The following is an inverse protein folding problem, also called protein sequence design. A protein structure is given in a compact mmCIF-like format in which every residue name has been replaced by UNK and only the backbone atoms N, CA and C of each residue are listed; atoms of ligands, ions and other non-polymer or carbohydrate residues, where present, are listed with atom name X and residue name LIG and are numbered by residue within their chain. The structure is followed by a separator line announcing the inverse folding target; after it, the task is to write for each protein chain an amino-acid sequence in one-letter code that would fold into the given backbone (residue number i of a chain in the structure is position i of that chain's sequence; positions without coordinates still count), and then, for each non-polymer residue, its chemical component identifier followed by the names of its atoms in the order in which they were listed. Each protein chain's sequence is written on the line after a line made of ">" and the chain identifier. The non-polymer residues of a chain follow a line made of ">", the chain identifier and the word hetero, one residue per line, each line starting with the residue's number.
data_IF_999764241710
#
_entry.id   IF_999764241710
#
_cell.length_a   1.000
_cell.length_b   1.000
_cell.length_c   1.000
_cell.angle_alpha   90.00
_cell.angle_beta   90.00
_cell.angle_gamma   90.00
#
_symmetry.space_group_name_H-M   'P 1'
#
loop_
_entity.id
_entity.type
_entity.pdbx_description
1 polymer ?
#
# COMPACT_ATOMS: atom_id res chain seq x y z
N UNK A 1 -0.29 1.28 27.64
CA UNK A 1 -1.82 1.84 27.26
C UNK A 1 -1.72 1.72 25.82
N UNK A 2 -2.60 1.32 24.88
CA UNK A 2 -2.94 0.63 23.52
C UNK A 2 -1.96 1.60 22.29
N UNK A 3 -1.13 2.61 23.02
CA UNK A 3 -0.55 3.25 21.68
C UNK A 3 1.06 2.42 21.82
N UNK A 4 1.08 2.48 22.92
CA UNK A 4 2.23 2.11 23.44
C UNK A 4 2.78 0.56 22.68
N UNK A 5 1.86 -0.55 23.11
CA UNK A 5 1.63 -1.50 22.23
C UNK A 5 1.95 -1.57 20.96
N UNK A 6 0.94 -0.33 20.30
CA UNK A 6 0.72 -0.40 18.91
C UNK A 6 2.60 0.37 18.13
N UNK A 7 3.50 1.03 18.99
CA UNK A 7 4.10 1.63 18.85
C UNK A 7 5.26 0.92 18.79
N UNK A 8 5.14 -0.17 19.72
CA UNK A 8 5.87 -1.58 20.19
C UNK A 8 5.53 -2.43 18.98
N UNK A 9 4.51 -2.37 18.11
CA UNK A 9 4.51 -2.93 16.71
C UNK A 9 3.57 -4.32 17.86
N UNK A 10 3.47 -4.30 18.91
CA UNK A 10 2.07 -5.48 19.10
C UNK A 10 0.99 -5.29 18.85
N UNK A 11 0.99 -6.01 17.24
CA UNK A 11 -0.53 -5.66 16.71
C UNK A 11 -1.80 -6.16 17.21
N UNK A 12 -1.49 -7.18 17.54
CA UNK A 12 -2.76 -8.15 18.07
C UNK A 12 -2.83 -7.30 19.33
N UNK A 13 -2.38 -7.19 20.70
CA UNK A 13 -2.53 -6.84 21.47
C UNK A 13 -3.14 -5.11 22.10
N UNK A 14 -2.39 -4.53 20.79
CA UNK A 14 -3.00 -3.18 20.42
C UNK A 14 -4.22 -3.13 19.84
N UNK A 15 -4.77 -4.47 19.21
CA UNK A 15 -5.95 -4.37 18.09
C UNK A 15 -7.11 -4.60 19.53
N UNK A 16 -6.88 -5.63 20.49
CA UNK A 16 -7.96 -6.11 21.16
C UNK A 16 -7.75 -4.99 22.35
N UNK A 17 -7.21 -4.23 22.73
CA UNK A 17 -7.38 -2.97 23.29
C UNK A 17 -8.31 -2.00 22.99
N UNK A 18 -8.13 -1.43 21.15
CA UNK A 18 -8.77 -0.69 20.40
C UNK A 18 -10.24 -1.18 20.42
N UNK A 19 -10.42 -2.34 20.19
CA UNK A 19 -11.68 -3.46 19.79
C UNK A 19 -12.76 -2.82 21.64
N UNK A 20 -12.19 -2.77 23.01
CA UNK A 20 -12.71 -2.87 23.59
C UNK A 20 -13.02 -1.08 23.72
N UNK A 21 -12.15 -0.28 23.44
CA UNK A 21 -12.53 1.01 23.74
C UNK A 21 -13.66 1.38 22.80
N UNK A 22 -13.50 1.08 21.43
CA UNK A 22 -14.75 1.28 20.69
C UNK A 22 -16.11 0.39 20.76
N UNK A 23 -16.00 -0.25 21.50
CA UNK A 23 -17.46 -0.78 22.56
C UNK A 23 -18.56 0.17 23.28
N UNK A 24 -17.15 0.67 24.27
CA UNK A 24 -17.96 1.46 25.37
C UNK A 24 -17.39 3.06 24.70
N UNK A 25 -16.89 3.69 23.58
CA UNK A 25 -16.76 5.10 23.32
C UNK A 25 -17.07 4.80 21.79
N UNK A 26 -16.82 6.15 21.42
CA UNK A 26 -17.09 6.57 19.78
C UNK A 26 -15.45 6.95 19.89
N UNK A 27 -14.58 6.13 18.65
CA UNK A 27 -13.02 6.38 18.64
C UNK A 27 -12.91 7.69 17.78
N UNK A 28 -11.70 8.40 18.07
CA UNK A 28 -11.36 9.72 17.19
C UNK A 28 -11.07 8.82 15.99
N UNK A 29 -10.99 9.46 14.52
CA UNK A 29 -10.35 8.70 13.26
C UNK A 29 -9.58 8.47 13.40
N UNK A 30 -8.10 9.01 14.21
CA UNK A 30 -7.23 8.55 14.22
C UNK A 30 -6.77 6.96 14.86
N UNK A 31 -7.89 6.75 16.32
CA UNK A 31 -7.57 5.53 16.52
C UNK A 31 -8.19 4.90 15.90
N UNK A 32 -9.26 4.89 15.05
CA UNK A 32 -9.77 4.34 14.04
C UNK A 32 -8.97 3.85 12.80
N UNK A 33 -7.65 4.40 12.53
CA UNK A 33 -6.87 4.17 11.61
C UNK A 33 -6.02 3.28 12.02
N UNK A 34 -5.49 3.67 13.20
CA UNK A 34 -4.91 3.03 13.98
C UNK A 34 -5.21 1.35 14.22
N UNK A 35 -6.58 0.82 14.12
CA UNK A 35 -7.09 -0.25 14.42
C UNK A 35 -6.96 -0.60 12.98
N UNK A 36 -7.16 -0.02 12.13
CA UNK A 36 -7.32 -0.32 10.75
C UNK A 36 -5.78 -0.86 10.26
N UNK A 37 -4.69 -0.49 10.79
CA UNK A 37 -3.34 -0.48 10.67
C UNK A 37 -2.89 -1.78 11.65
N UNK A 38 -3.60 -2.02 12.62
CA UNK A 38 -3.47 -3.34 13.35
C UNK A 38 -4.10 -4.48 12.66
N UNK A 39 -5.26 -4.52 11.72
CA UNK A 39 -6.08 -5.38 11.05
C UNK A 39 -5.22 -5.57 9.78
N UNK A 40 -4.52 -4.29 9.19
CA UNK A 40 -3.66 -4.48 7.89
C UNK A 40 -2.54 -5.59 8.49
N UNK A 41 -1.68 -5.68 9.85
CA UNK A 41 -0.44 -6.24 10.16
C UNK A 41 -1.16 -7.83 10.41
N UNK A 42 -2.59 -8.35 10.75
CA UNK A 42 -2.97 -9.19 11.15
C UNK A 42 -3.43 -9.75 9.68
N UNK A 43 -3.57 -9.06 8.47
CA UNK A 43 -4.21 -9.65 7.29
C UNK A 43 -5.15 -9.84 7.15
N UNK A 44 -6.04 -9.46 8.32
CA UNK A 44 -7.52 -9.11 8.00
C UNK A 44 -7.68 -7.72 6.90
N UNK A 45 -7.54 -7.97 6.08
CA UNK A 45 -7.22 -6.57 4.60
C UNK A 45 -9.04 -6.29 4.51
N UNK A 46 -9.96 -6.91 5.31
CA UNK A 46 -11.34 -6.43 4.95
C UNK A 46 -11.77 -5.58 5.88
N UNK A 47 -11.33 -6.23 7.83
CA UNK A 47 -11.63 -5.05 8.23
C UNK A 47 -10.84 -4.09 8.32
N UNK A 48 -9.33 -4.16 7.50
CA UNK A 48 -8.67 -2.94 7.26
C UNK A 48 -9.22 -1.75 6.39
N UNK A 49 -9.88 -2.31 5.68
CA UNK A 49 -10.45 -1.33 4.50
C UNK A 49 -11.72 -0.45 4.99
N UNK A 50 -12.53 -1.27 6.07
CA UNK A 50 -13.35 -0.88 6.47
C UNK A 50 -12.98 0.63 7.26
N UNK A 51 -12.12 0.06 8.40
CA UNK A 51 -11.29 1.47 9.34
C UNK A 51 -10.82 2.59 8.43
N UNK A 52 -9.74 2.19 7.40
CA UNK A 52 -9.34 3.21 6.98
C UNK A 52 -10.25 4.38 5.52
N UNK A 53 -10.90 3.29 4.90
CA UNK A 53 -11.99 4.41 4.30
C UNK A 53 -12.68 5.22 5.03
N UNK A 54 -13.32 4.79 6.28
CA UNK A 54 -14.01 5.75 7.79
C UNK A 54 -12.80 6.74 7.81
N UNK A 55 -11.73 6.39 8.30
CA UNK A 55 -10.55 7.67 9.02
C UNK A 55 -10.40 8.53 8.02
N UNK A 56 -9.44 7.56 7.24
CA UNK A 56 -8.71 8.59 6.34
C UNK A 56 -9.57 9.56 5.55
N UNK A 57 -10.64 10.37 5.49
CA UNK A 57 -11.25 11.12 4.68
C UNK A 57 -11.33 12.38 6.18
N UNK A 58 -10.78 12.10 7.38
CA UNK A 58 -10.90 12.65 8.29
C UNK A 58 -9.67 13.07 8.87
N UNK A 59 -8.85 12.47 8.51
CA UNK A 59 -7.39 13.01 8.67
C UNK A 59 -6.47 13.72 7.84
N UNK A 60 -7.25 14.67 7.22
CA UNK A 60 -6.68 15.53 6.09
C UNK A 60 -5.29 16.73 6.51
N UNK A 61 -5.72 17.19 8.10
CA UNK A 61 -4.46 17.63 8.36
C UNK A 61 -3.34 17.21 9.17
N UNK A 62 -2.79 15.70 8.78
CA UNK A 62 -2.36 15.24 9.57
C UNK A 62 -1.01 15.20 9.07
N UNK A 63 0.32 14.81 9.21
CA UNK A 63 1.41 14.69 9.18
C UNK A 63 1.61 14.39 7.71
N UNK A 64 1.95 14.80 6.66
CA UNK A 64 2.08 14.10 5.43
C UNK A 64 3.10 13.07 5.44
N UNK A 65 3.50 12.07 6.01
CA UNK A 65 4.66 11.01 6.53
C UNK A 65 3.44 9.77 6.99
N UNK A 66 2.69 10.53 8.29
CA UNK A 66 1.77 9.60 8.90
C UNK A 66 0.16 8.90 7.74
N UNK A 67 0.62 10.61 6.82
CA UNK A 67 -0.97 9.96 6.11
C UNK A 67 -0.22 8.93 5.00
N UNK A 68 1.03 9.34 4.10
CA UNK A 68 1.30 8.44 3.30
C UNK A 68 1.31 7.12 3.60
N UNK A 69 1.54 6.37 5.15
CA UNK A 69 1.69 5.15 5.62
C UNK A 69 -0.06 5.03 5.54
N UNK A 70 -1.12 5.42 5.91
CA UNK A 70 -2.59 5.22 6.08
C UNK A 70 -2.63 4.66 4.47
N UNK A 71 -2.42 5.55 3.85
CA UNK A 71 -2.98 5.79 2.17
C UNK A 71 -2.14 3.86 1.52
N UNK A 72 -0.45 3.81 2.05
CA UNK A 72 0.06 2.64 1.84
C UNK A 72 -0.87 1.47 2.34
N UNK A 73 -1.15 1.32 3.72
CA UNK A 73 -1.82 -0.03 4.18
C UNK A 73 -3.26 0.02 3.76
N UNK A 74 -3.70 0.98 3.48
CA UNK A 74 -5.16 0.91 3.08
C UNK A 74 -5.06 0.09 1.22
N UNK A 75 -4.15 0.93 0.82
CA UNK A 75 -3.90 0.53 -0.81
C UNK A 75 -3.84 -0.99 -1.14
N UNK A 76 -3.03 -1.54 -0.10
CA UNK A 76 -2.35 -2.70 0.02
C UNK A 76 -3.56 -3.93 0.23
N UNK A 77 -3.80 -3.21 1.21
CA UNK A 77 -5.38 -3.92 2.11
C UNK A 77 -6.53 -4.22 0.36
N UNK A 78 -6.40 -2.93 -0.22
CA UNK A 78 -7.58 -3.25 -1.57
C UNK A 78 -6.70 -4.27 -2.52
N UNK A 79 -5.69 -3.78 -2.63
CA UNK A 79 -4.80 -4.65 -3.45
C UNK A 79 -4.86 -6.12 -3.53
N UNK A 80 -4.68 -6.50 -1.71
CA UNK A 80 -4.69 -8.28 -0.81
C UNK A 80 -6.39 -8.61 -1.49
N UNK A 81 -7.29 -7.57 -2.04
CA UNK A 81 -9.00 -8.00 -1.74
C UNK A 81 -8.64 -7.77 -3.27
N UNK A 82 -8.16 -8.19 -4.23
CA UNK A 82 -7.82 -7.44 -5.84
C UNK A 82 -9.07 -6.44 -6.06
N UNK A 83 -9.39 -5.57 -5.10
CA UNK A 83 -9.63 -4.74 -5.28
C UNK A 83 -8.82 -3.46 -6.17
N UNK A 84 -8.29 -3.55 -7.41
CA UNK A 84 -7.46 -2.63 -7.72
C UNK A 84 -7.82 -0.98 -8.49
N UNK A 85 -9.09 -1.15 -9.17
CA UNK A 85 -10.16 0.19 -8.61
C UNK A 85 -9.37 1.21 -7.44
N UNK A 86 -9.50 0.72 -5.96
CA UNK A 86 -9.47 1.23 -5.01
C UNK A 86 -8.11 1.29 -5.28
N UNK A 87 -7.52 0.54 -4.73
CA UNK A 87 -6.07 0.49 -4.67
C UNK A 87 -4.98 1.45 -5.33
N UNK A 88 -5.20 1.70 -6.15
CA UNK A 88 -4.49 2.68 -7.32
C UNK A 88 -4.88 4.01 -7.17
N UNK A 89 -5.70 4.68 -6.54
CA UNK A 89 -5.18 6.05 -6.43
C UNK A 89 -4.93 6.44 -5.10
N UNK A 90 -5.13 5.46 -4.29
CA UNK A 90 -4.72 5.21 -2.57
C UNK A 90 -2.87 5.39 -2.77
N UNK A 91 -2.31 4.50 -3.79
CA UNK A 91 -1.07 4.43 -4.20
C UNK A 91 -0.41 5.30 -4.65
N UNK A 92 -1.18 6.17 -5.45
CA UNK A 92 -0.85 7.69 -6.18
C UNK A 92 -0.84 8.43 -5.38
N UNK A 93 -1.89 8.71 -4.36
CA UNK A 93 -1.72 9.45 -3.27
C UNK A 93 -0.75 9.78 -2.32
N UNK A 94 -0.43 8.06 -1.89
CA UNK A 94 0.78 7.92 -0.82
C UNK A 94 2.09 8.25 -1.91
N UNK A 95 2.41 8.40 -2.80
CA UNK A 95 3.75 9.08 -3.80
C UNK A 95 3.60 10.35 -3.72
N UNK A 96 2.63 10.88 -3.88
CA UNK A 96 2.57 12.63 -3.13
C UNK A 96 3.20 12.70 -2.02
N UNK A 97 2.94 12.23 -1.03
CA UNK A 97 3.40 12.48 0.06
C UNK A 97 4.56 11.69 1.29
N UNK A 98 4.76 10.44 0.69
CA UNK A 98 5.79 9.64 0.76
C UNK A 98 7.39 9.99 0.76
N UNK A 99 8.35 9.38 1.89
CA UNK A 99 9.87 9.77 1.00
C UNK A 99 10.16 8.82 -0.36
N UNK A 100 11.26 9.19 -0.44
CA UNK A 100 12.12 8.06 -1.72
C UNK A 100 12.02 6.83 -1.66
N UNK A 101 12.24 6.32 -0.43
CA UNK A 101 12.90 4.79 0.23
C UNK A 101 11.73 4.09 -0.09
N UNK A 102 10.23 5.03 0.34
CA UNK A 102 8.93 4.43 0.36
C UNK A 102 8.53 4.09 -0.79
N UNK A 103 8.56 4.58 -1.60
CA UNK A 103 8.11 4.73 -3.03
C UNK A 103 8.51 3.40 -4.16
N UNK A 104 9.27 2.53 -3.52
CA UNK A 104 9.52 1.00 -4.31
C UNK A 104 8.31 0.31 -4.46
N UNK A 105 7.84 -0.03 -3.51
CA UNK A 105 6.82 -0.87 -3.13
C UNK A 105 5.48 -0.63 -3.81
N UNK A 106 5.26 0.69 -3.88
CA UNK A 106 3.98 1.10 -4.80
C UNK A 106 4.06 1.49 -5.68
N UNK A 107 5.49 1.79 -6.89
CA UNK A 107 5.51 1.68 -7.87
C UNK A 107 5.55 0.08 -8.50
N UNK A 108 5.85 -1.12 -7.95
CA UNK A 108 5.70 -2.25 -7.87
C UNK A 108 4.43 -2.33 -8.30
N UNK A 109 3.38 -2.26 -7.02
CA UNK A 109 1.88 -2.63 -6.67
C UNK A 109 1.50 -1.65 -8.57
N UNK A 110 1.44 -0.72 -8.11
CA UNK A 110 1.11 0.02 -9.58
C UNK A 110 1.24 -0.71 -10.83
N UNK A 111 2.44 -1.33 -10.74
CA UNK A 111 2.55 -2.06 -12.15
C UNK A 111 2.29 -3.17 -12.48
N UNK A 112 2.35 -3.63 -11.47
CA UNK A 112 1.05 -4.85 -11.40
C UNK A 112 -0.22 -5.12 -11.59
N UNK A 113 -0.85 -3.61 -10.96
CA UNK A 113 -2.16 -3.30 -11.18
C UNK A 113 -2.65 -2.74 -12.50
N UNK A 114 -1.59 -2.03 -13.31
CA UNK A 114 -1.56 -1.81 -14.60
C UNK A 114 -1.56 -3.33 -15.70
N UNK A 115 -0.65 -3.71 -15.19
CA UNK A 115 -0.31 -5.48 -15.83
C UNK A 115 -1.80 -5.87 -16.14
N UNK A 116 -2.55 -6.13 -14.54
CA UNK A 116 -4.22 -6.62 -14.94
C UNK A 116 -4.95 -6.14 -15.69
N UNK A 117 -5.02 -4.68 -16.19
CA UNK A 117 -5.36 -4.55 -16.64
C UNK A 117 -5.62 -4.01 -17.91
N UNK A 118 -4.22 -5.07 -18.64
CA UNK A 118 -3.53 -4.89 -19.80
C UNK A 118 -2.76 -3.82 -20.20
N UNK A 119 -2.84 -2.99 -19.74
CA UNK A 119 -2.24 -1.25 -19.51
C UNK A 119 -0.27 -1.73 -19.67
N UNK A 120 -0.33 -2.18 -20.94
CA UNK A 120 1.51 -2.30 -21.00
C UNK A 120 2.52 -1.29 -20.84
N UNK A 121 2.16 -0.35 -21.87
CA UNK A 121 2.98 0.60 -21.48
C UNK A 121 2.99 1.11 -19.69
N UNK A 122 2.17 1.76 -19.26
CA UNK A 122 2.36 2.02 -17.72
C UNK A 122 2.57 1.22 -16.68
N UNK A 123 2.23 0.21 -17.09
CA UNK A 123 3.15 -1.12 -16.43
C UNK A 123 4.19 -1.09 -16.39
N UNK A 124 5.19 -0.92 -17.60
CA UNK A 124 6.74 -0.89 -17.47
C UNK A 124 7.17 0.01 -17.18
N UNK A 125 6.51 1.60 -17.46
CA UNK A 125 6.88 2.72 -16.87
C UNK A 125 7.20 2.60 -15.21
N UNK A 126 6.29 1.71 -14.96
CA UNK A 126 6.21 2.02 -13.03
C UNK A 126 7.10 0.53 -12.90
N UNK A 127 7.73 -0.63 -13.48
CA UNK A 127 8.23 -1.55 -13.02
C UNK A 127 9.86 -0.97 -13.24
N UNK A 128 9.76 0.11 -14.05
CA UNK A 128 11.06 0.67 -14.25
C UNK A 128 11.65 2.14 -13.14
N UNK A 129 10.33 2.01 -12.60
CA UNK A 129 10.60 3.24 -11.50
C UNK A 129 11.13 2.54 -10.15
N UNK A 130 9.91 1.05 -10.03
CA UNK A 130 9.67 0.47 -9.10
C UNK A 130 11.77 -0.04 -8.92
N UNK A 131 12.24 -0.56 -10.14
CA UNK A 131 13.17 -1.06 -10.36
C UNK A 131 14.78 0.15 -9.92
N UNK A 132 14.58 1.41 -10.16
CA UNK A 132 15.10 2.20 -9.77
C UNK A 132 15.08 2.89 -8.86
N UNK A 133 14.53 2.73 -7.65
CA UNK A 133 13.89 2.68 -6.55
C UNK A 133 14.50 1.33 -5.56
N UNK A 134 14.13 0.37 -5.95
CA UNK A 134 14.92 -0.86 -5.20
C UNK A 134 16.02 -1.18 -5.51
N UNK A 135 17.05 -0.76 -6.58
CA UNK A 135 18.08 -0.13 -6.73
C UNK A 135 18.93 0.45 -6.01
N UNK A 136 18.45 1.72 -5.80
CA UNK A 136 18.59 2.85 -4.82
C UNK A 136 18.81 2.42 -3.44
N UNK A 137 17.66 2.43 -2.81
CA UNK A 137 17.04 2.20 -1.21
C UNK A 137 17.20 1.16 -0.99
N UNK A 138 17.05 -0.07 -1.54
CA UNK A 138 16.62 -1.53 -1.18
C UNK A 138 17.71 -2.56 -2.09
N UNK A 139 18.76 -2.58 -2.40
CA UNK A 139 19.73 -3.50 -3.55
C UNK A 139 20.18 -4.53 -3.09
N UNK A 140 19.83 -5.27 -1.46
CA UNK A 140 19.80 -6.13 -0.90
C UNK A 140 18.41 -7.07 -1.30
N UNK A 141 17.25 -6.67 -1.69
CA UNK A 141 16.12 -7.23 -2.32
C UNK A 141 16.47 -7.93 -3.73
N UNK A 142 17.44 -8.70 -3.49
CA UNK A 142 18.06 -9.44 -4.97
C UNK A 142 16.46 -10.37 -5.78
N UNK A 143 15.83 -10.86 -4.95
CA UNK A 143 14.85 -12.19 -5.59
C UNK A 143 13.56 -10.97 -6.04
N UNK A 144 13.58 -9.68 -5.42
CA UNK A 144 12.27 -8.46 -5.92
C UNK A 144 12.38 -8.18 -6.90
N UNK A 145 14.23 -7.75 -7.40
CA UNK A 145 14.68 -7.22 -8.18
C UNK A 145 14.86 -7.78 -9.85
N UNK A 146 14.94 -8.83 -9.31
CA UNK A 146 14.52 -10.37 -10.29
C UNK A 146 13.11 -10.22 -10.60
N UNK A 147 12.45 -10.63 -10.17
CA UNK A 147 10.80 -10.55 -10.52
C UNK A 147 10.77 -9.35 -11.14
N UNK A 148 11.12 -8.07 -10.38
CA UNK A 148 10.83 -6.55 -11.43
C UNK A 148 11.23 -6.81 -13.02
N UNK A 149 12.60 -7.06 -12.92
CA UNK A 149 13.19 -7.26 -14.41
C UNK A 149 12.30 -8.43 -15.04
N UNK A 150 11.72 -9.51 -14.40
CA UNK A 150 10.83 -10.41 -15.15
C UNK A 150 9.67 -9.87 -15.72
N UNK A 151 9.27 -8.88 -15.03
CA UNK A 151 8.02 -8.54 -14.94
C UNK A 151 8.16 -7.41 -16.44
N UNK A 152 9.18 -6.57 -16.38
CA UNK A 152 9.79 -5.64 -17.23
C UNK A 152 9.75 -6.33 -18.61
N UNK A 153 10.46 -7.54 -18.85
CA UNK A 153 10.32 -8.34 -19.87
C UNK A 153 9.14 -9.00 -20.28
N UNK A 154 8.22 -9.12 -19.47
CA UNK A 154 6.92 -9.91 -20.21
C UNK A 154 6.27 -8.08 -20.43
N UNK A 155 5.97 -7.40 -20.07
CA UNK A 155 5.58 -6.19 -20.64
C UNK A 155 6.05 -5.94 -22.14
N UNK A 156 7.07 -5.46 -22.29
CA UNK A 156 7.98 -5.84 -23.69
C UNK A 156 7.43 -6.46 -24.52
N UNK A 157 7.78 -7.85 -24.33
CA UNK A 157 6.79 -8.89 -25.26
C UNK A 157 5.54 -8.96 -25.53
N UNK A 158 4.86 -8.19 -24.40
CA UNK A 158 3.27 -8.38 -25.02
C UNK A 158 2.99 -6.63 -25.69
N UNK A 159 3.75 -5.46 -25.87
CA UNK A 159 4.25 -4.49 -26.52
C UNK A 159 3.90 -5.00 -27.93
N UNK A 160 5.91 -5.39 -28.27
CA UNK A 160 5.87 -5.76 -29.39
C UNK A 160 4.91 -7.02 -30.04
N UNK A 161 4.26 -7.55 -29.11
CA UNK A 161 2.93 -8.64 -30.15
C UNK A 161 2.18 -7.83 -30.55
N UNK A 162 1.60 -6.89 -29.49
CA UNK A 162 0.13 -5.73 -30.34
C UNK A 162 0.39 -4.59 -31.26
N UNK A 163 1.83 -4.71 -31.14
CA UNK A 163 2.58 -3.21 -32.37
C UNK A 163 2.50 -4.29 -33.94
N UNK A 164 2.45 -5.48 -33.69
CA UNK A 164 2.55 -6.21 -35.16
C UNK A 164 1.55 -6.88 -35.53
N UNK A 165 0.24 -6.34 -34.94
CA UNK A 165 -1.03 -6.69 -35.09
C UNK A 165 -1.37 -5.48 -36.07
#
# INVERSE_FOLDING_TARGET
>A
MALDYFQGRKYHEALLIFQKLGQNYRLNPRFVAYTGVCYYYEWDYRRAVECFDKAIPQLKSFAPSELSFYYFAAAESHFNLEQYDKALPLYEKMLTLCQDDEKADAYYKLGFIHTNRNEWLSALDNFHLALTYYRRFRPDEQARIAQIRNMIVGCCDKIDQLSKK
#
